data_IF_056312204538
#
_entry.id   IF_056312204538
#
_cell.length_a   1.000
_cell.length_b   1.000
_cell.length_c   1.000
_cell.angle_alpha   90.00
_cell.angle_beta   90.00
_cell.angle_gamma   90.00
#
_symmetry.space_group_name_H-M   'P 1'
#
loop_
_entity.id
_entity.type
_entity.pdbx_description
1 polymer ?
#
# COMPACT_ATOMS: atom_id res chain seq x y z
N UNK A 1 -3.76 -29.43 21.39
CA UNK A 1 -3.41 -27.56 21.25
C UNK A 1 -4.39 -26.90 21.66
N UNK A 2 -5.97 -27.09 21.44
CA UNK A 2 -6.61 -26.35 22.16
C UNK A 2 -6.37 -25.88 24.04
N UNK A 3 -6.46 -26.69 24.83
CA UNK A 3 -6.37 -26.76 26.08
C UNK A 3 -5.17 -25.97 26.45
N UNK A 4 -3.72 -25.91 25.98
CA UNK A 4 -2.54 -25.28 25.95
C UNK A 4 -2.99 -23.51 25.76
N UNK A 5 -3.30 -23.42 25.09
CA UNK A 5 -4.17 -21.94 24.54
C UNK A 5 -5.10 -21.35 25.68
N UNK A 6 -5.74 -22.08 26.51
CA UNK A 6 -6.98 -22.33 27.50
C UNK A 6 -6.12 -21.89 28.61
N UNK A 7 -5.16 -22.70 29.09
CA UNK A 7 -4.14 -22.45 29.95
C UNK A 7 -3.30 -21.43 29.91
N UNK A 8 -2.77 -21.11 29.09
CA UNK A 8 -1.85 -19.50 28.89
C UNK A 8 -3.20 -18.50 27.87
N UNK A 9 -4.07 -18.52 28.57
CA UNK A 9 -4.87 -17.09 28.22
C UNK A 9 -4.43 -16.07 28.73
N UNK A 10 -3.82 -16.08 29.64
CA UNK A 10 -3.44 -14.66 30.59
C UNK A 10 -2.23 -13.95 29.64
N UNK A 11 -1.53 -14.98 29.39
CA UNK A 11 -0.06 -14.39 28.76
C UNK A 11 -0.42 -13.79 27.27
N UNK A 12 -1.20 -15.08 26.20
CA UNK A 12 -1.69 -14.18 25.17
C UNK A 12 -3.00 -12.95 25.00
N UNK A 13 -3.53 -12.95 25.83
CA UNK A 13 -4.07 -11.56 26.22
C UNK A 13 -3.85 -10.65 26.84
N UNK A 14 -2.23 -11.15 27.23
CA UNK A 14 -2.07 -9.86 28.09
C UNK A 14 -1.28 -8.66 27.09
N UNK A 15 -0.86 -7.73 26.86
CA UNK A 15 -0.34 -6.38 26.08
C UNK A 15 0.91 -6.51 25.65
N UNK A 16 1.63 -7.90 26.13
CA UNK A 16 3.09 -8.13 25.46
C UNK A 16 2.15 -9.00 24.75
N UNK A 17 1.72 -10.44 24.88
CA UNK A 17 1.12 -11.35 24.04
C UNK A 17 0.88 -10.67 22.84
N UNK A 18 -0.41 -9.89 23.04
CA UNK A 18 -0.88 -9.17 21.90
C UNK A 18 -0.38 -8.64 21.30
N UNK A 19 0.81 -8.12 21.68
CA UNK A 19 1.58 -6.81 20.81
C UNK A 19 2.60 -8.68 19.53
N UNK A 20 3.15 -9.01 20.47
CA UNK A 20 4.25 -10.07 20.15
C UNK A 20 3.12 -11.10 18.59
N UNK A 21 2.02 -11.37 19.17
CA UNK A 21 1.17 -11.82 18.06
C UNK A 21 0.49 -11.02 16.95
N UNK A 22 -0.19 -10.26 17.17
CA UNK A 22 -0.30 -9.19 16.26
C UNK A 22 0.90 -9.07 15.30
N UNK A 23 1.76 -8.76 15.81
CA UNK A 23 3.87 -8.75 14.78
C UNK A 23 3.86 -9.70 13.99
N UNK A 24 3.41 -11.16 14.66
CA UNK A 24 3.46 -12.46 13.98
C UNK A 24 2.52 -12.36 12.90
N UNK A 25 1.18 -11.88 13.21
CA UNK A 25 0.09 -12.23 12.15
C UNK A 25 0.52 -10.92 10.98
N UNK A 26 0.94 -9.87 11.58
CA UNK A 26 1.77 -8.85 10.59
C UNK A 26 2.26 -9.53 9.34
N UNK A 27 3.25 -10.28 9.59
CA UNK A 27 4.27 -10.64 8.90
C UNK A 27 3.51 -11.08 7.89
N UNK A 28 2.46 -12.45 7.97
CA UNK A 28 2.07 -13.00 7.24
C UNK A 28 0.75 -12.12 6.60
N UNK A 29 0.29 -11.40 6.78
CA UNK A 29 -0.27 -10.16 5.92
C UNK A 29 0.34 -9.52 5.08
N UNK A 30 1.27 -9.17 5.47
CA UNK A 30 2.19 -8.46 4.30
C UNK A 30 2.63 -8.97 3.47
N UNK A 31 2.04 -10.44 2.95
CA UNK A 31 2.65 -10.88 1.86
C UNK A 31 1.64 -10.61 0.71
N UNK A 32 0.55 -10.00 1.22
CA UNK A 32 -0.35 -9.29 -0.35
C UNK A 32 0.15 -7.79 -0.69
N UNK A 33 1.03 -7.07 -0.78
CA UNK A 33 1.35 -6.22 -1.48
C UNK A 33 2.59 -6.13 -1.82
N UNK A 34 3.10 -6.81 -3.07
CA UNK A 34 3.63 -6.21 -4.49
C UNK A 34 2.57 -6.06 -5.65
N UNK A 35 1.51 -5.95 -5.97
CA UNK A 35 1.04 -5.11 -6.11
C UNK A 35 1.56 -3.88 -6.49
N UNK A 36 2.18 -3.31 -6.84
CA UNK A 36 2.56 -1.95 -7.35
C UNK A 36 1.14 -1.45 -7.17
N UNK A 37 0.77 -0.16 -6.13
CA UNK A 37 -0.27 0.74 -6.00
C UNK A 37 -0.67 1.52 -7.14
N UNK A 38 -1.42 0.00 -8.03
CA UNK A 38 -1.97 0.87 -9.30
C UNK A 38 -3.16 1.90 -8.67
N UNK A 39 -2.81 2.78 -8.66
CA UNK A 39 -3.13 4.14 -8.19
C UNK A 39 -3.93 4.50 -9.64
N UNK A 40 -5.14 3.30 -9.69
CA UNK A 40 -6.00 3.59 -11.27
C UNK A 40 -6.81 4.81 -11.13
N UNK A 41 -5.96 5.79 -11.39
CA UNK A 41 -6.85 7.25 -11.94
C UNK A 41 -7.84 7.41 -12.69
N UNK A 42 -9.45 6.89 -11.88
CA UNK A 42 -10.26 6.65 -13.15
C UNK A 42 -10.61 8.63 -12.90
N UNK A 43 -10.54 8.92 -14.30
CA UNK A 43 -11.09 10.33 -14.36
C UNK A 43 -12.02 10.73 -15.09
N UNK A 44 -13.36 10.67 -14.67
CA UNK A 44 -14.50 10.34 -15.61
C UNK A 44 -14.26 12.55 -16.25
N UNK A 45 -13.73 12.40 -17.65
CA UNK A 45 -14.29 13.71 -18.79
C UNK A 45 -15.27 13.55 -19.07
N UNK A 46 -15.67 15.59 -18.86
CA UNK A 46 -16.73 15.59 -19.79
C UNK A 46 -16.81 16.12 -21.46
N UNK A 47 -17.40 16.56 -22.04
CA UNK A 47 -17.49 17.04 -23.32
C UNK A 47 -16.52 18.35 -23.29
N UNK A 48 -15.03 18.42 -24.18
CA UNK A 48 -14.27 19.37 -24.71
C UNK A 48 -13.64 19.93 -23.32
N UNK A 49 -13.03 18.15 -22.46
CA UNK A 49 -12.22 18.06 -21.85
C UNK A 49 -10.40 17.59 -22.25
N UNK A 50 -9.57 18.23 -21.56
CA UNK A 50 -8.29 17.53 -22.26
C UNK A 50 -7.44 17.12 -20.67
N UNK A 51 -7.32 15.93 -20.69
CA UNK A 51 -7.13 15.13 -19.23
C UNK A 51 -5.37 15.09 -19.42
N UNK A 52 -4.90 15.26 -18.54
CA UNK A 52 -3.32 14.80 -18.43
C UNK A 52 -2.77 14.35 -17.42
N UNK A 53 -2.34 13.35 -17.36
CA UNK A 53 -2.09 12.25 -16.08
C UNK A 53 -0.68 11.56 -16.71
N UNK A 54 0.14 11.80 -15.83
CA UNK A 54 1.41 11.31 -15.04
C UNK A 54 2.27 10.24 -13.86
N UNK A 55 2.55 9.37 -13.68
CA UNK A 55 3.18 8.64 -12.85
C UNK A 55 4.49 9.86 -12.00
N UNK A 56 4.84 10.44 -12.94
CA UNK A 56 6.07 11.22 -12.63
C UNK A 56 6.19 12.87 -13.46
N UNK A 57 7.16 13.46 -13.57
CA UNK A 57 7.07 14.60 -14.00
C UNK A 57 6.23 14.97 -15.27
N UNK A 58 5.42 15.79 -15.63
CA UNK A 58 5.00 16.81 -16.63
C UNK A 58 5.41 17.63 -17.03
N UNK A 59 5.95 18.13 -18.30
CA UNK A 59 6.70 19.40 -18.25
C UNK A 59 5.29 20.06 -19.60
N UNK A 60 4.74 21.54 -19.33
CA UNK A 60 4.13 21.81 -20.15
C UNK A 60 4.66 23.39 -20.67
N UNK A 61 4.45 23.18 -21.79
CA UNK A 61 5.46 24.68 -22.19
C UNK A 61 6.84 24.39 -22.43
N UNK A 62 7.24 24.17 -23.69
CA UNK A 62 8.95 23.91 -23.88
C UNK A 62 9.12 24.09 -25.48
N UNK A 63 8.90 24.71 -26.23
CA UNK A 63 10.55 24.63 -27.54
C UNK A 63 11.64 24.66 -26.65
N UNK A 64 12.29 23.66 -27.23
CA UNK A 64 13.70 22.80 -26.76
C UNK A 64 13.82 21.83 -25.39
N UNK A 65 13.61 20.56 -25.48
CA UNK A 65 13.83 20.08 -24.47
C UNK A 65 15.20 19.62 -25.25
N UNK A 66 16.23 20.20 -25.11
CA UNK A 66 18.09 19.81 -25.34
C UNK A 66 18.03 18.46 -25.06
N UNK A 67 19.20 17.98 -25.93
CA UNK A 67 19.50 16.54 -26.06
C UNK A 67 20.18 15.83 -24.53
N UNK A 68 19.17 15.04 -24.65
CA UNK A 68 20.26 14.04 -22.98
C UNK A 68 21.59 13.61 -23.66
N UNK A 69 22.60 13.90 -23.00
CA UNK A 69 23.52 13.02 -22.66
C UNK A 69 23.48 11.62 -21.99
#
# INVERSE_FOLDING_TARGET
MVQWVIDNKEWVFSGIGVSITTLIFSLFIRRKKKETTIIENFQVGGENSTNYQSKGDMYFGGKDVQKRK
#
